data_IF_977162748881
#
_entry.id   IF_977162748881
#
_cell.length_a   1.000
_cell.length_b   1.000
_cell.length_c   1.000
_cell.angle_alpha   90.00
_cell.angle_beta   90.00
_cell.angle_gamma   90.00
#
_symmetry.space_group_name_H-M   'P 1'
#
loop_
_entity.id
_entity.type
_entity.pdbx_description
1 polymer ?
#
# COMPACT_ATOMS: atom_id res chain seq x y z
N UNK A 1 22.42 15.49 21.55
CA UNK A 1 22.83 13.69 21.40
C UNK A 1 23.00 13.51 19.56
N UNK A 2 23.94 13.02 19.44
CA UNK A 2 23.34 12.36 18.36
C UNK A 2 22.34 11.45 17.82
N UNK A 3 21.50 11.89 16.89
CA UNK A 3 20.50 10.68 16.46
C UNK A 3 20.61 9.20 16.38
N UNK A 4 20.09 9.08 17.49
CA UNK A 4 20.43 7.19 18.17
C UNK A 4 19.63 6.36 16.87
N UNK A 5 19.00 7.23 15.68
CA UNK A 5 18.00 5.74 15.13
C UNK A 5 18.90 6.83 13.46
N UNK A 6 19.06 5.37 12.53
CA UNK A 6 18.87 5.92 10.99
C UNK A 6 18.33 6.75 10.51
N UNK A 7 19.37 7.81 9.63
CA UNK A 7 18.14 8.87 9.05
C UNK A 7 17.87 8.26 7.23
N UNK A 8 18.47 6.67 7.36
CA UNK A 8 17.73 6.19 6.05
C UNK A 8 17.46 4.90 6.39
N UNK A 9 16.74 4.00 6.11
CA UNK A 9 15.74 2.53 6.10
C UNK A 9 16.06 2.42 4.99
N UNK A 10 16.70 1.01 4.87
CA UNK A 10 16.51 0.56 3.69
C UNK A 10 15.47 -1.25 3.69
N UNK A 11 14.47 -0.57 2.79
CA UNK A 11 13.48 -2.33 2.85
C UNK A 11 13.89 -3.19 1.83
N UNK A 12 13.89 -4.64 2.59
CA UNK A 12 14.65 -5.31 1.58
C UNK A 12 13.47 -6.45 1.68
N UNK A 13 13.47 -7.67 1.45
CA UNK A 13 13.05 -8.84 1.30
C UNK A 13 12.64 -9.40 3.04
N UNK A 14 13.91 -9.17 3.45
CA UNK A 14 13.78 -9.11 5.08
C UNK A 14 12.56 -8.44 6.43
N UNK A 15 12.83 -8.60 7.54
CA UNK A 15 11.83 -8.07 8.16
C UNK A 15 12.93 -6.69 8.76
N UNK A 16 12.17 -5.87 9.23
CA UNK A 16 12.49 -4.42 9.67
C UNK A 16 12.98 -4.40 11.18
N UNK A 17 13.63 -3.85 11.36
CA UNK A 17 14.09 -3.90 13.20
C UNK A 17 13.04 -3.13 13.65
N UNK A 18 12.80 -3.01 15.05
CA UNK A 18 12.07 -1.68 15.95
C UNK A 18 12.95 -0.51 15.19
N UNK A 19 14.08 -0.56 15.38
CA UNK A 19 14.68 0.79 16.02
C UNK A 19 14.59 1.60 14.25
N UNK A 20 14.23 0.72 12.83
CA UNK A 20 14.00 1.08 11.78
C UNK A 20 11.99 1.63 11.80
N UNK A 21 11.41 1.24 11.90
CA UNK A 21 10.44 1.56 12.13
C UNK A 21 10.65 2.99 12.92
N UNK A 22 10.72 2.97 14.00
CA UNK A 22 10.99 4.35 15.01
C UNK A 22 11.47 5.70 14.25
N UNK A 23 12.44 5.31 13.47
CA UNK A 23 13.18 5.76 12.42
C UNK A 23 12.15 6.58 11.44
N UNK A 24 11.82 5.93 10.70
CA UNK A 24 10.80 6.34 9.74
C UNK A 24 9.12 7.05 10.36
N UNK A 25 8.81 6.36 11.25
CA UNK A 25 7.59 6.86 11.88
C UNK A 25 7.72 8.09 12.44
N UNK A 26 8.49 8.24 13.49
CA UNK A 26 9.05 9.15 14.61
C UNK A 26 9.94 10.41 14.10
N UNK A 27 10.97 9.76 13.45
CA UNK A 27 12.10 11.19 12.88
C UNK A 27 12.54 11.15 11.26
N UNK A 28 11.26 10.88 10.38
CA UNK A 28 11.33 10.97 9.06
C UNK A 28 12.45 10.66 8.45
N UNK A 29 12.84 9.15 9.16
CA UNK A 29 14.36 8.68 8.22
C UNK A 29 13.94 8.54 6.60
N UNK A 30 14.59 8.69 5.63
CA UNK A 30 14.21 8.00 4.15
C UNK A 30 13.98 6.63 4.32
N UNK A 31 13.69 5.86 3.16
CA UNK A 31 12.72 5.15 2.74
C UNK A 31 13.89 4.45 1.38
N UNK A 32 14.24 3.40 1.44
CA UNK A 32 15.19 3.15 0.10
C UNK A 32 14.26 1.89 -0.45
N UNK A 33 14.42 1.18 -1.28
CA UNK A 33 14.15 -0.11 -1.36
C UNK A 33 15.20 -0.83 -2.35
N UNK A 34 15.72 -1.74 -1.73
CA UNK A 34 16.49 -2.56 -2.07
C UNK A 34 16.52 -3.39 -3.48
N UNK A 35 17.50 -3.13 -4.12
CA UNK A 35 17.30 -3.92 -5.68
C UNK A 35 16.62 -5.55 -5.51
N UNK A 36 17.59 -6.21 -4.43
CA UNK A 36 16.86 -7.39 -5.10
C UNK A 36 15.46 -7.82 -4.21
N UNK A 37 14.68 -6.61 -3.83
CA UNK A 37 13.32 -6.54 -3.46
C UNK A 37 12.37 -6.49 -4.39
N UNK A 38 13.30 -4.88 -5.31
CA UNK A 38 12.46 -4.77 -6.79
C UNK A 38 12.36 -6.25 -7.39
N UNK A 39 13.53 -6.75 -7.79
CA UNK A 39 13.56 -8.15 -8.40
C UNK A 39 12.82 -9.15 -7.92
N UNK A 40 12.71 -9.34 -6.43
CA UNK A 40 11.48 -10.59 -6.28
C UNK A 40 9.77 -9.73 -6.60
N UNK A 41 9.78 -8.72 -6.46
CA UNK A 41 8.21 -8.13 -6.26
C UNK A 41 8.32 -8.44 -8.26
N UNK A 42 9.09 -8.06 -9.09
CA UNK A 42 8.91 -8.01 -10.32
C UNK A 42 8.79 -9.42 -10.80
N UNK A 43 9.16 -10.50 -10.64
CA UNK A 43 9.32 -11.94 -10.17
C UNK A 43 8.18 -12.24 -10.43
N UNK A 44 7.38 -11.99 -9.26
CA UNK A 44 6.08 -12.55 -8.71
C UNK A 44 4.99 -11.86 -9.47
N UNK A 45 5.43 -10.79 -9.79
CA UNK A 45 4.34 -10.25 -11.25
C UNK A 45 4.37 -10.62 -12.18
N UNK A 46 5.15 -10.92 -13.14
CA UNK A 46 5.15 -11.86 -13.90
C UNK A 46 4.06 -13.04 -14.26
N UNK A 47 4.47 -13.98 -12.52
CA UNK A 47 3.43 -14.97 -12.38
C UNK A 47 2.37 -14.63 -12.27
N UNK A 48 1.92 -13.56 -11.70
CA UNK A 48 0.67 -13.00 -11.94
C UNK A 48 -0.60 -12.87 -13.00
N UNK A 49 0.61 -11.82 -13.69
CA UNK A 49 0.04 -11.46 -15.29
C UNK A 49 0.28 -13.03 -16.21
N UNK A 50 0.82 -14.11 -15.83
CA UNK A 50 0.82 -15.11 -16.66
C UNK A 50 -0.89 -15.88 -15.61
N UNK A 51 -0.95 -15.83 -14.83
CA UNK A 51 -2.59 -16.48 -14.28
C UNK A 51 -3.74 -15.20 -14.41
N UNK A 52 -3.43 -13.99 -14.51
CA UNK A 52 -4.26 -13.46 -14.88
C UNK A 52 -4.78 -13.85 -16.83
N UNK A 53 -3.88 -14.61 -16.99
CA UNK A 53 -4.50 -15.13 -18.62
C UNK A 53 -5.15 -16.43 -18.58
N UNK A 54 -4.60 -17.37 -17.40
CA UNK A 54 -5.19 -18.57 -17.53
C UNK A 54 -6.60 -18.62 -17.58
N UNK A 55 -7.22 -19.36 -18.23
CA UNK A 55 -8.59 -19.70 -18.13
C UNK A 55 -9.05 -20.44 -16.46
N UNK A 56 -7.96 -21.02 -15.90
CA UNK A 56 -8.97 -21.51 -14.93
C UNK A 56 -9.16 -20.14 -13.77
N UNK A 57 -10.19 -20.05 -13.05
CA UNK A 57 -10.21 -18.82 -12.20
C UNK A 57 -8.83 -18.75 -10.72
N UNK A 58 -8.51 -17.55 -10.53
CA UNK A 58 -7.76 -17.64 -9.51
C UNK A 58 -7.91 -16.32 -8.59
N UNK A 59 -8.30 -16.27 -7.50
CA UNK A 59 -9.14 -15.47 -6.49
C UNK A 59 -8.08 -14.37 -6.43
N UNK A 60 -8.78 -13.14 -6.90
CA UNK A 60 -8.15 -11.63 -6.93
C UNK A 60 -7.67 -11.81 -7.86
N UNK A 61 -7.45 -12.29 -9.15
CA UNK A 61 -6.44 -12.05 -10.02
C UNK A 61 -7.39 -11.77 -10.98
N UNK A 62 -8.42 -13.64 -11.53
CA UNK A 62 -9.30 -13.53 -12.27
C UNK A 62 -10.96 -13.80 -12.00
N UNK A 63 -10.80 -13.99 -10.73
CA UNK A 63 -12.33 -13.92 -9.59
C UNK A 63 -12.60 -12.65 -9.27
N UNK A 64 -13.95 -11.81 -8.25
CA UNK A 64 -14.46 -11.46 -7.73
C UNK A 64 -13.02 -11.83 -6.10
N UNK A 65 -13.82 -11.20 -5.07
CA UNK A 65 -13.74 -11.21 -3.71
C UNK A 65 -14.76 -11.70 -3.08
N UNK A 66 -14.69 -12.32 -1.66
CA UNK A 66 -15.63 -12.95 -0.97
C UNK A 66 -16.51 -13.88 -1.26
N UNK A 67 -18.08 -13.19 -1.75
CA UNK A 67 -19.22 -13.73 -2.20
C UNK A 67 -18.97 -14.26 -3.44
N UNK A 68 -17.89 -13.46 -4.31
CA UNK A 68 -17.82 -13.30 -5.23
C UNK A 68 -16.40 -14.36 -6.06
N UNK A 69 -15.75 -14.55 -5.06
CA UNK A 69 -14.82 -15.41 -4.60
C UNK A 69 -14.43 -16.52 -6.41
N UNK A 70 -15.51 -16.97 -6.26
CA UNK A 70 -15.51 -18.28 -7.75
C UNK A 70 -16.14 -17.40 -8.86
N UNK A 71 -16.53 -16.45 -8.83
CA UNK A 71 -17.17 -15.92 -10.25
C UNK A 71 -16.04 -15.32 -10.69
N UNK A 72 -15.64 -15.73 -12.22
CA UNK A 72 -14.95 -14.86 -13.38
C UNK A 72 -15.20 -13.56 -13.80
N UNK A 73 -14.12 -12.40 -13.95
CA UNK A 73 -14.21 -11.02 -14.21
C UNK A 73 -13.93 -10.87 -15.22
N UNK A 74 -14.36 -10.49 -16.21
CA UNK A 74 -13.72 -10.16 -17.48
C UNK A 74 -13.14 -9.06 -17.25
N UNK A 75 -11.80 -9.10 -18.10
CA UNK A 75 -10.33 -8.55 -18.16
C UNK A 75 -10.38 -7.06 -18.14
N UNK A 76 -11.27 -6.75 -18.99
CA UNK A 76 -11.92 -5.36 -18.75
C UNK A 76 -12.78 -4.97 -17.93
N UNK A 77 -12.86 -5.21 -16.51
CA UNK A 77 -13.69 -5.38 -15.76
C UNK A 77 -12.22 -5.50 -13.83
N UNK A 78 -11.56 -6.05 -14.94
CA UNK A 78 -10.92 -6.54 -13.10
C UNK A 78 -10.06 -4.93 -12.40
N UNK A 79 -9.66 -4.11 -13.48
CA UNK A 79 -8.95 -2.69 -12.87
C UNK A 79 -9.97 -2.18 -12.00
N UNK A 80 -11.35 -1.75 -12.63
CA UNK A 80 -12.71 -1.38 -12.09
C UNK A 80 -12.71 -2.51 -10.63
N UNK A 81 -12.35 -3.52 -10.91
CA UNK A 81 -13.28 -4.20 -9.68
C UNK A 81 -11.95 -4.20 -8.71
N UNK A 82 -10.50 -3.69 -8.48
CA UNK A 82 -9.81 -3.60 -7.82
C UNK A 82 -10.11 -2.02 -6.92
N UNK A 83 -10.18 -0.99 -7.83
CA UNK A 83 -10.70 -0.14 -7.32
C UNK A 83 -11.32 0.44 -6.60
N UNK A 84 -12.73 -0.47 -6.90
CA UNK A 84 -13.89 -0.61 -6.21
C UNK A 84 -14.01 -1.53 -4.87
N UNK A 85 -12.95 -2.19 -4.64
CA UNK A 85 -12.08 -2.82 -3.40
C UNK A 85 -11.89 -1.65 -2.49
N UNK A 86 -10.79 -0.92 -3.44
CA UNK A 86 -10.57 0.24 -2.19
C UNK A 86 -11.23 1.38 -1.65
N UNK A 87 -11.93 1.65 -2.57
CA UNK A 87 -12.89 2.29 -2.27
C UNK A 87 -13.86 2.24 -1.71
N UNK A 88 -14.66 1.04 -1.37
CA UNK A 88 -15.48 0.21 -0.57
C UNK A 88 -15.47 0.14 1.09
N UNK A 89 -13.78 0.06 0.97
CA UNK A 89 -13.09 -0.41 2.23
C UNK A 89 -12.58 0.56 3.09
N UNK A 90 -12.63 1.54 2.28
CA UNK A 90 -11.53 2.76 2.74
C UNK A 90 -12.93 3.91 3.62
N UNK A 91 -13.62 2.82 4.64
CA UNK A 91 -14.90 3.17 5.46
C UNK A 91 -14.84 3.69 6.60
N UNK A 92 -13.72 4.07 7.46
CA UNK A 92 -13.44 4.36 8.56
C UNK A 92 -13.49 5.66 9.04
N UNK A 93 -14.23 5.46 10.38
CA UNK A 93 -14.74 7.12 10.99
C UNK A 93 -14.35 7.57 12.34
N UNK A 94 -14.35 8.66 13.21
CA UNK A 94 -14.19 8.89 14.38
C UNK A 94 -13.19 9.16 14.17
N UNK A 95 -12.54 9.92 14.98
CA UNK A 95 -11.24 10.62 15.17
C UNK A 95 -9.86 10.46 14.22
N UNK A 96 -9.34 10.97 13.90
CA UNK A 96 -7.90 10.56 13.00
C UNK A 96 -6.95 9.97 13.99
N UNK A 97 -6.13 8.89 13.42
CA UNK A 97 -4.98 7.84 14.06
C UNK A 97 -3.99 8.69 13.81
N UNK A 98 -3.08 9.63 14.95
CA UNK A 98 -1.72 9.76 14.81
C UNK A 98 -1.06 9.37 13.87
N UNK A 99 -0.35 10.54 13.05
CA UNK A 99 0.71 10.68 11.75
C UNK A 99 1.52 9.50 11.98
N UNK A 100 2.17 9.36 13.31
CA UNK A 100 3.40 8.12 13.12
C UNK A 100 2.88 7.00 13.32
N UNK A 101 1.76 6.77 13.80
CA UNK A 101 1.18 4.96 13.65
C UNK A 101 0.86 4.95 12.08
N UNK A 102 0.79 6.16 11.49
CA UNK A 102 -0.09 6.04 10.33
C UNK A 102 1.09 5.36 9.01
N UNK A 103 2.25 6.57 9.48
CA UNK A 103 3.53 6.39 8.84
C UNK A 103 4.46 4.93 8.86
N UNK A 104 3.94 4.56 10.11
CA UNK A 104 4.77 3.04 10.90
C UNK A 104 4.10 2.08 9.77
N UNK A 105 2.58 2.36 9.99
CA UNK A 105 1.48 1.18 9.02
C UNK A 105 1.93 1.29 7.56
N UNK A 106 2.27 2.03 6.93
CA UNK A 106 2.53 2.31 5.74
C UNK A 106 3.97 1.47 5.41
N UNK A 107 5.00 2.02 6.37
CA UNK A 107 6.27 1.27 6.24
C UNK A 107 5.91 -0.83 6.30
N UNK A 108 5.30 -1.03 7.29
CA UNK A 108 4.92 -2.43 7.89
C UNK A 108 4.55 -2.61 6.16
N UNK A 109 3.56 -2.04 5.74
CA UNK A 109 2.78 -2.54 4.30
C UNK A 109 3.85 -2.61 3.20
N UNK A 110 5.05 -1.63 3.17
CA UNK A 110 5.98 -1.70 1.70
C UNK A 110 6.54 -2.49 2.37
N UNK A 111 6.80 -2.98 3.52
CA UNK A 111 7.82 -4.04 3.62
C UNK A 111 7.43 -5.53 3.41
N UNK A 112 5.95 -5.57 4.19
CA UNK A 112 5.24 -6.82 3.68
C UNK A 112 4.95 -7.11 1.60
N UNK A 113 4.88 -5.69 1.04
CA UNK A 113 4.83 -5.73 -0.45
C UNK A 113 6.48 -6.20 -1.05
N UNK A 114 7.34 -5.36 -0.46
CA UNK A 114 8.81 -5.96 -0.76
C UNK A 114 9.19 -7.30 -0.70
N UNK A 115 8.28 -8.07 0.10
CA UNK A 115 8.94 -9.81 0.11
C UNK A 115 8.87 -10.44 -1.03
N UNK A 116 8.02 -9.65 -2.10
CA UNK A 116 7.84 -10.27 -3.57
C UNK A 116 6.99 -11.61 -3.21
N UNK A 117 5.79 -11.47 -2.20
CA UNK A 117 4.82 -12.79 -2.49
C UNK A 117 3.36 -11.89 -2.14
N UNK A 118 3.06 -11.12 -3.19
CA UNK A 118 1.50 -10.30 -3.05
C UNK A 118 1.35 -10.02 -4.43
N UNK A 119 2.38 -10.02 -5.76
CA UNK A 119 1.98 -9.73 -6.95
C UNK A 119 1.61 -8.51 -6.86
N UNK A 120 2.22 -7.60 -6.67
CA UNK A 120 2.15 -6.24 -6.74
C UNK A 120 2.88 -5.80 -8.10
N UNK A 121 2.90 -4.77 -9.03
CA UNK A 121 3.83 -4.29 -9.62
C UNK A 121 5.21 -3.35 -8.95
N UNK A 122 6.53 -3.09 -9.51
CA UNK A 122 7.15 -2.63 -8.80
C UNK A 122 7.09 -0.91 -8.27
N UNK A 123 6.39 -0.55 -9.44
CA UNK A 123 5.72 0.70 -9.21
C UNK A 123 5.11 1.52 -7.94
N UNK A 124 4.13 0.40 -7.20
CA UNK A 124 3.49 0.43 -6.32
C UNK A 124 4.08 0.51 -5.10
N UNK A 125 5.23 -0.26 -4.79
CA UNK A 125 6.43 -0.59 -3.89
C UNK A 125 6.89 0.93 -3.47
N UNK A 126 7.84 1.76 -5.39
CA UNK A 126 8.37 2.88 -5.28
C UNK A 126 6.90 3.80 -4.92
N UNK A 127 6.16 3.79 -5.18
CA UNK A 127 5.01 4.78 -4.96
C UNK A 127 4.79 4.78 -3.24
N UNK A 128 4.49 3.77 -3.08
CA UNK A 128 4.57 4.15 -1.07
C UNK A 128 5.74 4.61 -0.52
N UNK A 129 7.04 4.45 -0.94
CA UNK A 129 8.57 4.79 -0.26
C UNK A 129 8.83 6.46 -0.56
N UNK A 130 8.39 6.39 -2.22
CA UNK A 130 8.10 8.43 -2.37
C UNK A 130 7.00 8.76 -1.65
N UNK A 131 5.82 8.52 -1.28
CA UNK A 131 4.67 9.04 -0.49
C UNK A 131 5.47 9.36 0.75
N UNK A 132 6.06 8.29 1.14
CA UNK A 132 6.80 7.82 3.08
C UNK A 132 7.78 8.92 2.63
N UNK A 133 8.30 9.38 1.87
CA UNK A 133 9.91 10.23 1.96
C UNK A 133 9.51 11.82 1.20
N UNK A 134 8.17 11.89 1.05
CA UNK A 134 7.46 13.24 0.83
C UNK A 134 6.72 13.60 2.40
N UNK A 135 6.46 13.01 3.10
CA UNK A 135 5.89 12.86 3.91
C UNK A 135 4.30 13.20 3.91
N UNK A 136 3.68 12.48 3.26
CA UNK A 136 2.48 12.39 2.15
C UNK A 136 1.99 11.32 3.50
N UNK A 137 1.10 11.50 4.29
CA UNK A 137 0.71 10.64 5.54
C UNK A 137 -0.91 10.55 5.14
N UNK A 138 -1.54 9.22 4.69
CA UNK A 138 -3.24 9.45 4.45
C UNK A 138 -3.87 9.63 5.70
N UNK A 139 -4.88 10.04 5.60
CA UNK A 139 -6.12 10.52 6.80
C UNK A 139 -6.67 8.99 7.15
N UNK A 140 -6.49 8.56 8.48
CA UNK A 140 -7.13 6.90 8.60
C UNK A 140 -8.07 7.86 9.58
N UNK A 141 -9.02 7.09 10.00
CA UNK A 141 -9.96 7.35 11.56
C UNK A 141 -9.66 5.98 12.05
N UNK A 142 -9.85 6.05 13.80
CA UNK A 142 -9.84 5.10 14.76
C UNK A 142 -11.17 3.84 14.55
N UNK A 143 -12.27 3.97 14.39
CA UNK A 143 -13.21 3.53 13.65
C UNK A 143 -13.33 2.37 12.25
N UNK A 144 -12.94 1.31 12.45
CA UNK A 144 -12.61 0.76 11.14
C UNK A 144 -11.80 -0.38 11.50
N UNK A 145 -10.46 -0.10 12.20
CA UNK A 145 -9.56 -1.58 12.58
C UNK A 145 -10.22 -2.06 13.48
N UNK A 146 -10.34 -3.34 13.01
CA UNK A 146 -9.98 -4.89 13.69
C UNK A 146 -9.29 -5.47 14.32
N UNK A 147 -8.12 -4.57 14.49
CA UNK A 147 -6.77 -4.79 15.08
C UNK A 147 -6.20 -6.17 14.29
N UNK A 148 -6.10 -6.60 13.26
CA UNK A 148 -5.97 -7.91 12.32
C UNK A 148 -4.72 -8.01 11.84
N UNK A 149 -4.02 -8.40 11.22
CA UNK A 149 -3.50 -8.95 10.05
C UNK A 149 -4.32 -8.85 8.69
N UNK A 150 -3.77 -7.40 7.73
CA UNK A 150 -4.88 -7.62 6.68
C UNK A 150 -6.07 -6.50 7.55
N UNK A 151 -6.06 -5.71 8.49
CA UNK A 151 -6.86 -4.57 8.69
C UNK A 151 -7.21 -3.79 7.63
N UNK A 152 -8.40 -4.03 6.76
CA UNK A 152 -8.71 -3.20 5.44
C UNK A 152 -9.08 -1.81 5.86
N UNK A 153 -10.10 -1.37 6.33
CA UNK A 153 -10.45 0.08 6.71
C UNK A 153 -8.86 0.88 6.16
N UNK A 154 -7.86 0.38 7.54
CA UNK A 154 -7.09 1.36 7.51
C UNK A 154 -5.94 1.07 6.51
N UNK A 155 -5.93 -0.06 5.84
CA UNK A 155 -4.94 -0.26 4.75
C UNK A 155 -5.29 0.36 3.33
N UNK A 156 -6.90 0.32 3.15
CA UNK A 156 -7.87 0.50 2.17
C UNK A 156 -7.56 2.46 2.12
N UNK A 157 -7.63 3.36 3.19
CA UNK A 157 -7.08 4.33 3.08
C UNK A 157 -5.73 4.68 2.69
N UNK A 158 -4.91 4.29 3.49
CA UNK A 158 -3.45 4.15 2.97
C UNK A 158 -3.15 4.01 1.14
N UNK A 159 -3.87 3.12 0.51
CA UNK A 159 -4.01 2.70 -0.83
C UNK A 159 -4.61 3.74 -1.34
N UNK A 160 -5.79 4.34 -1.43
CA UNK A 160 -6.89 5.23 -1.87
C UNK A 160 -5.98 6.31 -2.08
N UNK A 161 -4.87 7.07 -0.65
CA UNK A 161 -4.39 7.86 -1.52
C UNK A 161 -3.83 7.97 -2.14
N UNK A 162 -2.46 7.10 -2.05
CA UNK A 162 -1.72 6.66 -3.42
C UNK A 162 -2.34 6.66 -5.04
N UNK A 163 -3.69 6.42 -4.82
CA UNK A 163 -4.59 6.52 -6.46
C UNK A 163 -4.97 8.33 -6.08
N UNK A 164 -4.48 8.69 -5.16
CA UNK A 164 -4.82 10.23 -5.25
C UNK A 164 -6.19 11.11 -5.31
N UNK A 165 -6.77 9.90 -4.73
CA UNK A 165 -7.92 10.12 -3.18
C UNK A 165 -8.24 10.23 -2.26
N UNK A 166 -9.29 10.67 -1.32
CA UNK A 166 -9.10 11.39 -0.10
C UNK A 166 -8.27 12.39 0.34
N UNK A 167 -8.48 12.25 1.97
CA UNK A 167 -7.69 13.19 2.10
C UNK A 167 -5.95 12.88 3.07
N UNK A 168 -5.22 13.97 2.97
CA UNK A 168 -3.74 13.33 3.42
C UNK A 168 -3.40 14.41 4.22
N UNK A 169 -2.42 14.32 5.03
CA UNK A 169 -1.74 15.15 5.88
C UNK A 169 0.03 15.34 5.29
N UNK A 170 0.45 16.53 5.03
CA UNK A 170 1.70 16.78 4.57
C UNK A 170 2.11 18.18 6.17
N UNK A 171 2.80 18.01 6.49
CA UNK A 171 3.90 18.69 7.51
C UNK A 171 2.65 19.23 8.13
N UNK A 172 1.95 18.27 8.59
CA UNK A 172 0.71 18.59 9.84
C UNK A 172 -0.59 19.56 9.11
N UNK A 173 -0.38 19.84 8.05
CA UNK A 173 -1.71 20.61 6.82
C UNK A 173 -2.48 19.11 6.30
N UNK A 174 -3.92 19.64 6.48
CA UNK A 174 -4.48 18.83 5.35
C UNK A 174 -5.12 19.06 4.28
N UNK A 175 -4.47 18.35 2.90
CA UNK A 175 -4.69 17.84 1.71
C UNK A 175 -5.78 16.80 1.02
N UNK A 176 -5.92 17.30 -0.09
CA UNK A 176 -6.23 16.46 -1.29
C UNK A 176 -5.60 15.62 -1.38
N UNK A 177 -5.67 14.45 -1.56
CA UNK A 177 -4.79 13.44 -2.01
C UNK A 177 -4.07 13.36 -3.73
N UNK A 178 -4.69 13.83 -4.39
CA UNK A 178 -4.24 14.06 -5.80
C UNK A 178 -3.27 15.30 -5.77
N UNK A 179 -4.12 16.13 -4.63
CA UNK A 179 -3.29 17.70 -4.91
C UNK A 179 -1.58 17.53 -4.08
N UNK A 180 -1.63 16.80 -3.33
CA UNK A 180 -0.52 15.98 -2.62
C UNK A 180 0.82 15.24 -3.07
N UNK A 181 0.17 14.22 -4.06
CA UNK A 181 0.72 13.70 -4.81
C UNK A 181 1.34 14.17 -5.67
N UNK A 182 0.44 15.39 -6.26
CA UNK A 182 0.79 16.47 -7.88
C UNK A 182 1.95 17.11 -7.41
N UNK A 183 2.15 17.94 -6.34
CA UNK A 183 3.06 19.02 -5.56
C UNK A 183 4.29 18.19 -5.52
N UNK A 184 4.48 16.83 -5.10
CA UNK A 184 5.30 15.85 -5.03
C UNK A 184 6.05 15.44 -5.63
N UNK A 185 5.39 15.64 -7.24
CA UNK A 185 6.04 15.06 -8.76
C UNK A 185 5.44 13.57 -8.43
N UNK A 186 4.61 13.06 -7.78
CA UNK A 186 4.30 11.71 -7.49
C UNK A 186 3.32 10.99 -8.64
N UNK A 187 2.63 10.52 -9.54
CA UNK A 187 1.81 10.08 -10.38
C UNK A 187 1.04 9.02 -8.94
N UNK A 188 -0.15 9.63 -9.50
CA UNK A 188 -1.18 8.85 -9.41
C UNK A 188 -1.54 6.92 -9.14
N UNK A 189 -1.55 6.05 -8.73
CA UNK A 189 -1.60 4.94 -9.38
C UNK A 189 -2.95 4.19 -9.85
N UNK A 190 -2.25 3.68 -10.60
CA UNK A 190 -3.79 2.77 -11.65
C UNK A 190 -3.68 1.36 -11.40
N UNK A 191 -4.57 1.09 -10.58
CA UNK A 191 -4.75 -0.54 -10.19
C UNK A 191 -4.84 -1.69 -11.82
N UNK A 192 -4.11 -2.42 -11.34
CA UNK A 192 -4.30 -3.76 -12.24
C UNK A 192 -5.05 -5.08 -11.18
N UNK A 193 -4.63 -6.19 -11.93
CA UNK A 193 -5.00 -7.42 -11.14
C UNK A 193 -4.40 -7.14 -9.85
N UNK A 194 -4.82 -7.82 -9.02
CA UNK A 194 -4.48 -7.59 -7.62
C UNK A 194 -3.80 -6.96 -6.71
N UNK A 195 -3.77 -5.41 -7.47
CA UNK A 195 -3.07 -4.30 -7.17
C UNK A 195 -4.33 -3.85 -5.92
N UNK A 196 -5.58 -3.82 -5.86
CA UNK A 196 -6.10 -3.28 -5.05
C UNK A 196 -6.33 -4.25 -3.83
N UNK A 197 -6.48 -5.79 -4.01
CA UNK A 197 -6.13 -6.61 -2.48
C UNK A 197 -5.00 -6.88 -1.77
N UNK A 198 -3.91 -6.63 -2.84
CA UNK A 198 -2.57 -6.79 -2.14
C UNK A 198 -2.33 -5.93 -0.81
N UNK A 199 -2.34 -4.52 -1.02
CA UNK A 199 -1.95 -3.63 -0.58
C UNK A 199 -3.20 -3.26 0.69
N UNK A 200 -4.53 -4.37 0.86
CA UNK A 200 -5.53 -3.89 1.69
C UNK A 200 -5.62 -5.11 2.62
N UNK A 201 -5.20 -6.58 2.12
CA UNK A 201 -5.14 -7.87 2.36
C UNK A 201 -3.90 -8.40 2.92
N UNK A 202 -4.21 -9.87 3.67
CA UNK A 202 -3.01 -10.55 3.59
C UNK A 202 -2.90 -11.62 2.97
N UNK A 203 -3.73 -11.50 1.44
CA UNK A 203 -3.94 -12.28 0.70
C UNK A 203 -2.48 -12.95 -0.20
N UNK A 204 -1.54 -13.40 -0.19
CA UNK A 204 -0.53 -13.93 -0.99
C UNK A 204 -0.76 -15.08 -1.53
#
# INVERSE_FOLDING_TARGET
MPNAYPTTVTVNVGALSIEDVVAVARYGAQVEIAPAALEEVAATRERVEELAQDPTPVYGISTGFGALARRHIPEEMRAQLQLSLVRSHAAGTGPEVEEEVIRALMLLRLSTLCTGRTGVRPVVVETYAKALNAGIVPVVREYGSLGCSGDLAPLAHCALALLGEGEVRVNGELKDAGDALAAAGIEPLQLREKEGLAPVSYTH
#
